data_IF_140491683848
#
_entry.id   IF_140491683848
#
_cell.length_a   1.000
_cell.length_b   1.000
_cell.length_c   1.000
_cell.angle_alpha   90.00
_cell.angle_beta   90.00
_cell.angle_gamma   90.00
#
_symmetry.space_group_name_H-M   'P 1'
#
loop_
_entity.id
_entity.type
_entity.pdbx_description
1 polymer ?
2 polymer ?
3 non-polymer ?
4 water ?
#
# COMPACT_ATOMS: atom_id res chain seq x y z
N UNK A 5 -11.37 5.68 -2.92
CA UNK A 5 -9.90 5.83 -2.71
C UNK A 5 -9.41 6.80 -3.78
N UNK A 6 -9.76 8.07 -3.62
CA UNK A 6 -9.37 9.11 -4.57
C UNK A 6 -8.12 9.80 -4.06
N UNK A 7 -7.15 9.97 -4.94
CA UNK A 7 -5.89 10.61 -4.60
C UNK A 7 -5.58 11.69 -5.62
N UNK A 8 -4.57 12.49 -5.33
CA UNK A 8 -4.14 13.55 -6.22
C UNK A 8 -2.62 13.54 -6.26
N UNK A 9 -2.07 13.84 -7.43
CA UNK A 9 -0.62 13.88 -7.62
C UNK A 9 0.01 15.09 -6.92
N UNK A 10 1.06 14.85 -6.16
CA UNK A 10 1.78 15.90 -5.45
C UNK A 10 2.87 16.52 -6.33
N UNK A 11 3.48 15.70 -7.19
CA UNK A 11 4.55 16.18 -8.06
C UNK A 11 4.44 15.51 -9.41
N UNK A 12 5.20 16.04 -10.36
CA UNK A 12 5.28 15.50 -11.71
C UNK A 12 6.15 14.24 -11.61
N UNK A 13 5.86 13.25 -12.44
CA UNK A 13 6.63 12.01 -12.48
C UNK A 13 6.54 11.54 -13.93
N UNK A 14 7.69 11.26 -14.54
CA UNK A 14 7.70 10.82 -15.93
C UNK A 14 7.97 9.34 -15.98
N UNK A 15 7.14 8.61 -16.72
CA UNK A 15 7.30 7.17 -16.86
C UNK A 15 8.64 6.78 -17.51
N UNK A 16 9.24 5.69 -17.06
CA UNK A 16 10.51 5.24 -17.62
C UNK A 16 10.65 3.71 -17.66
N UNK A 17 9.64 3.03 -18.19
CA UNK A 17 9.70 1.58 -18.27
C UNK A 17 9.02 0.90 -17.10
N UNK A 18 9.05 -0.42 -17.08
CA UNK A 18 8.43 -1.22 -16.02
C UNK A 18 6.96 -0.89 -15.78
N UNK A 19 6.24 -0.57 -16.85
CA UNK A 19 4.81 -0.27 -16.75
C UNK A 19 4.47 0.89 -15.80
N UNK A 20 5.32 1.92 -15.79
CA UNK A 20 5.08 3.10 -14.98
C UNK A 20 4.19 4.07 -15.77
N UNK A 21 3.53 5.00 -15.08
CA UNK A 21 2.63 5.94 -15.72
C UNK A 21 3.02 7.39 -15.41
N UNK A 22 3.03 8.25 -16.43
CA UNK A 22 3.37 9.65 -16.23
C UNK A 22 2.18 10.39 -15.62
N UNK A 23 2.46 11.20 -14.61
CA UNK A 23 1.42 11.98 -13.93
C UNK A 23 1.87 13.42 -13.72
N UNK A 24 0.92 14.35 -13.76
CA UNK A 24 1.24 15.76 -13.56
C UNK A 24 0.63 16.21 -12.23
N UNK A 25 1.34 17.08 -11.52
CA UNK A 25 0.88 17.60 -10.23
C UNK A 25 -0.56 18.12 -10.37
N UNK A 26 -1.40 17.78 -9.39
CA UNK A 26 -2.79 18.23 -9.40
C UNK A 26 -3.77 17.26 -10.03
N UNK A 27 -3.22 16.27 -10.73
CA UNK A 27 -4.02 15.27 -11.42
C UNK A 27 -4.64 14.26 -10.46
N UNK A 28 -5.93 13.98 -10.67
CA UNK A 28 -6.66 13.04 -9.85
C UNK A 28 -6.42 11.61 -10.33
N UNK A 29 -6.48 10.66 -9.41
CA UNK A 29 -6.28 9.27 -9.76
C UNK A 29 -6.95 8.30 -8.79
N UNK A 30 -7.31 7.14 -9.30
CA UNK A 30 -7.94 6.12 -8.49
C UNK A 30 -6.84 5.09 -8.23
N UNK A 31 -6.63 4.76 -6.96
CA UNK A 31 -5.62 3.77 -6.60
C UNK A 31 -6.23 2.38 -6.72
N UNK A 32 -5.59 1.52 -7.49
CA UNK A 32 -6.08 0.16 -7.70
C UNK A 32 -5.37 -0.86 -6.81
N UNK A 33 -4.14 -0.56 -6.40
CA UNK A 33 -3.40 -1.49 -5.57
C UNK A 33 -2.00 -1.01 -5.24
N UNK A 34 -1.24 -1.85 -4.53
CA UNK A 34 0.12 -1.52 -4.11
C UNK A 34 1.02 -2.74 -4.27
N UNK A 35 2.33 -2.54 -4.20
CA UNK A 35 3.26 -3.67 -4.28
C UNK A 35 3.46 -4.13 -2.83
N UNK A 36 4.30 -5.13 -2.61
CA UNK A 36 4.52 -5.69 -1.26
C UNK A 36 4.87 -4.75 -0.11
N UNK A 37 5.60 -3.67 -0.39
CA UNK A 37 5.95 -2.75 0.68
C UNK A 37 5.37 -1.36 0.51
N UNK A 38 4.30 -1.28 -0.28
CA UNK A 38 3.65 -0.01 -0.53
C UNK A 38 4.43 1.14 -1.15
N UNK A 39 5.63 0.89 -1.67
CA UNK A 39 6.43 1.94 -2.29
C UNK A 39 5.90 2.31 -3.67
N UNK A 40 5.26 1.34 -4.33
CA UNK A 40 4.68 1.55 -5.65
C UNK A 40 3.18 1.39 -5.57
N UNK A 41 2.49 2.24 -6.30
CA UNK A 41 1.04 2.25 -6.30
C UNK A 41 0.54 2.10 -7.72
N UNK A 42 -0.40 1.17 -7.94
CA UNK A 42 -0.97 0.99 -9.27
C UNK A 42 -2.16 1.95 -9.38
N UNK A 43 -2.08 2.86 -10.33
CA UNK A 43 -3.09 3.89 -10.49
C UNK A 43 -3.75 4.00 -11.86
N UNK A 44 -4.91 4.65 -11.87
CA UNK A 44 -5.67 4.91 -13.09
C UNK A 44 -5.99 6.40 -13.10
N UNK A 45 -5.66 7.06 -14.19
CA UNK A 45 -5.92 8.48 -14.37
C UNK A 45 -6.70 8.55 -15.68
N UNK A 46 -6.97 9.76 -16.15
CA UNK A 46 -7.68 9.90 -17.42
C UNK A 46 -6.78 9.49 -18.60
N UNK A 47 -5.48 9.47 -18.36
CA UNK A 47 -4.51 9.12 -19.39
C UNK A 47 -4.20 7.63 -19.49
N UNK A 48 -4.53 6.87 -18.46
CA UNK A 48 -4.25 5.45 -18.51
C UNK A 48 -4.09 4.78 -17.15
N UNK A 49 -3.39 3.65 -17.14
CA UNK A 49 -3.13 2.86 -15.93
C UNK A 49 -1.66 2.48 -15.89
N UNK A 50 -1.12 2.35 -14.68
CA UNK A 50 0.27 2.00 -14.52
C UNK A 50 0.73 2.35 -13.12
N UNK A 51 1.98 2.03 -12.83
CA UNK A 51 2.57 2.28 -11.53
C UNK A 51 3.17 3.68 -11.35
N UNK A 52 2.95 4.26 -10.17
CA UNK A 52 3.48 5.58 -9.78
C UNK A 52 3.98 5.44 -8.32
N UNK A 53 4.93 6.30 -7.89
CA UNK A 53 5.44 6.21 -6.52
C UNK A 53 4.37 6.61 -5.52
N UNK A 54 4.22 5.83 -4.45
CA UNK A 54 3.23 6.12 -3.42
C UNK A 54 3.51 7.45 -2.71
N UNK A 55 4.78 7.81 -2.61
CA UNK A 55 5.16 9.07 -1.97
C UNK A 55 4.88 10.31 -2.83
N UNK A 56 4.36 10.11 -4.04
CA UNK A 56 4.05 11.20 -4.96
C UNK A 56 2.56 11.51 -5.02
N UNK A 57 1.76 10.82 -4.21
CA UNK A 57 0.33 11.06 -4.22
C UNK A 57 -0.18 11.24 -2.80
N UNK A 58 -1.35 11.85 -2.66
CA UNK A 58 -1.93 12.08 -1.34
C UNK A 58 -3.47 11.95 -1.44
N UNK A 59 -4.11 11.39 -0.40
CA UNK A 59 -5.57 11.19 -0.37
C UNK A 59 -6.45 12.44 -0.38
N UNK A 60 -7.61 12.31 -1.02
CA UNK A 60 -8.59 13.38 -1.08
C UNK A 60 -9.86 12.87 -0.39
N UNK A 61 -10.23 13.56 0.69
CA UNK A 61 -11.41 13.33 1.53
C UNK A 61 -11.16 13.26 3.04
N UNK A 62 -11.79 14.21 3.73
CA UNK A 62 -11.71 14.36 5.18
C UNK A 62 -12.59 15.56 5.56
N UNK B 5 -6.55 -4.92 -1.69
CA UNK B 5 -6.66 -6.14 -2.55
C UNK B 5 -6.76 -7.38 -1.64
N UNK B 6 -6.95 -8.57 -2.22
CA UNK B 6 -7.09 -9.81 -1.44
C UNK B 6 -5.75 -10.46 -1.07
N UNK B 7 -5.53 -10.62 0.23
CA UNK B 7 -4.30 -11.18 0.78
C UNK B 7 -4.62 -12.26 1.82
N UNK B 8 -3.60 -13.01 2.23
CA UNK B 8 -3.76 -14.04 3.26
C UNK B 8 -2.63 -13.93 4.29
N UNK B 9 -2.96 -14.18 5.55
CA UNK B 9 -1.97 -14.10 6.63
C UNK B 9 -1.02 -15.30 6.64
N UNK B 10 0.25 -15.02 6.86
CA UNK B 10 1.27 -16.06 6.91
C UNK B 10 1.51 -16.57 8.33
N UNK B 11 1.26 -15.71 9.32
CA UNK B 11 1.50 -16.05 10.73
C UNK B 11 0.50 -15.35 11.63
N UNK B 12 0.38 -15.85 12.85
CA UNK B 12 -0.49 -15.24 13.85
C UNK B 12 0.19 -13.95 14.30
N UNK B 13 -0.61 -12.93 14.58
CA UNK B 13 -0.11 -11.64 15.07
C UNK B 13 -1.20 -11.15 16.02
N UNK B 14 -0.82 -10.74 17.23
CA UNK B 14 -1.80 -10.27 18.21
C UNK B 14 -1.65 -8.78 18.45
N UNK B 15 -2.76 -8.06 18.37
CA UNK B 15 -2.80 -6.62 18.56
C UNK B 15 -2.15 -6.20 19.88
N UNK B 16 -1.36 -5.13 19.83
CA UNK B 16 -0.69 -4.62 21.02
C UNK B 16 -0.72 -3.08 21.07
N UNK B 17 -1.89 -2.51 20.78
CA UNK B 17 -2.03 -1.06 20.79
C UNK B 17 -1.71 -0.44 19.45
N UNK B 18 -1.75 0.89 19.39
CA UNK B 18 -1.48 1.65 18.18
C UNK B 18 -2.40 1.23 17.05
N UNK B 19 -3.65 0.92 17.39
CA UNK B 19 -4.66 0.52 16.41
C UNK B 19 -4.23 -0.69 15.55
N UNK B 20 -3.56 -1.66 16.15
CA UNK B 20 -3.13 -2.86 15.43
C UNK B 20 -4.28 -3.87 15.46
N UNK B 21 -4.25 -4.85 14.57
CA UNK B 21 -5.33 -5.83 14.49
C UNK B 21 -4.80 -7.26 14.59
N UNK B 22 -5.47 -8.10 15.39
CA UNK B 22 -5.07 -9.49 15.56
C UNK B 22 -5.51 -10.29 14.35
N UNK B 23 -4.64 -11.17 13.86
CA UNK B 23 -4.94 -12.01 12.70
C UNK B 23 -4.37 -13.40 12.94
N UNK B 24 -4.90 -14.39 12.24
CA UNK B 24 -4.42 -15.76 12.38
C UNK B 24 -3.95 -16.30 11.04
N UNK B 25 -3.01 -17.24 11.10
CA UNK B 25 -2.45 -17.87 9.92
C UNK B 25 -3.54 -18.49 9.05
N UNK B 26 -3.56 -18.11 7.78
CA UNK B 26 -4.55 -18.63 6.84
C UNK B 26 -5.75 -17.72 6.63
N UNK B 27 -5.92 -16.72 7.49
CA UNK B 27 -7.04 -15.79 7.42
C UNK B 27 -6.93 -14.87 6.20
N UNK B 28 -8.06 -14.63 5.54
CA UNK B 28 -8.11 -13.75 4.37
C UNK B 28 -8.25 -12.31 4.83
N UNK B 29 -7.72 -11.36 4.07
CA UNK B 29 -7.81 -9.95 4.43
C UNK B 29 -7.84 -9.02 3.23
N UNK B 30 -8.44 -7.86 3.41
CA UNK B 30 -8.47 -6.83 2.38
C UNK B 30 -7.40 -5.81 2.79
N UNK B 31 -6.50 -5.47 1.89
CA UNK B 31 -5.48 -4.48 2.21
C UNK B 31 -5.96 -3.11 1.73
N UNK B 32 -5.96 -2.13 2.63
CA UNK B 32 -6.41 -0.77 2.33
C UNK B 32 -5.29 0.23 1.99
N UNK B 33 -4.12 0.06 2.59
CA UNK B 33 -3.03 0.97 2.32
C UNK B 33 -1.82 0.64 3.16
N UNK B 34 -0.76 1.44 3.03
CA UNK B 34 0.49 1.24 3.76
C UNK B 34 0.95 2.51 4.47
N UNK B 35 1.85 2.38 5.44
CA UNK B 35 2.35 3.58 6.11
C UNK B 35 3.52 4.11 5.27
N UNK B 36 4.07 5.25 5.66
CA UNK B 36 5.16 5.86 4.91
C UNK B 36 6.37 4.97 4.60
N UNK B 37 6.91 4.30 5.62
CA UNK B 37 8.08 3.45 5.41
C UNK B 37 7.78 2.04 4.90
N UNK B 38 6.51 1.75 4.67
CA UNK B 38 6.11 0.45 4.15
C UNK B 38 6.14 -0.76 5.08
N UNK B 39 6.48 -0.55 6.34
CA UNK B 39 6.54 -1.66 7.30
C UNK B 39 5.19 -2.10 7.86
N UNK B 40 4.22 -1.19 7.87
CA UNK B 40 2.88 -1.48 8.38
C UNK B 40 1.87 -1.38 7.24
N UNK B 41 0.84 -2.21 7.33
CA UNK B 41 -0.20 -2.29 6.32
C UNK B 41 -1.57 -2.23 7.00
N UNK B 42 -2.46 -1.36 6.51
CA UNK B 42 -3.80 -1.27 7.10
C UNK B 42 -4.71 -2.29 6.43
N UNK B 43 -5.22 -3.22 7.23
CA UNK B 43 -6.06 -4.31 6.73
C UNK B 43 -7.47 -4.32 7.29
N UNK B 44 -8.33 -5.10 6.65
CA UNK B 44 -9.72 -5.23 7.05
C UNK B 44 -10.07 -6.73 7.00
N UNK B 45 -10.64 -7.26 8.08
CA UNK B 45 -11.03 -8.66 8.14
C UNK B 45 -12.42 -8.71 8.74
N UNK B 46 -12.94 -9.91 8.97
CA UNK B 46 -14.26 -10.05 9.58
C UNK B 46 -14.24 -9.50 11.00
N UNK B 47 -13.08 -9.57 11.64
CA UNK B 47 -12.94 -9.10 13.00
C UNK B 47 -12.82 -7.58 13.16
N UNK B 48 -12.41 -6.88 12.12
CA UNK B 48 -12.28 -5.44 12.25
C UNK B 48 -11.29 -4.84 11.28
N UNK B 49 -10.79 -3.65 11.61
CA UNK B 49 -9.87 -2.93 10.76
C UNK B 49 -8.71 -2.37 11.58
N UNK B 50 -7.50 -2.39 11.04
CA UNK B 50 -6.35 -1.89 11.78
C UNK B 50 -5.04 -2.28 11.13
N UNK B 51 -3.94 -1.97 11.78
CA UNK B 51 -2.62 -2.25 11.23
C UNK B 51 -2.02 -3.62 11.53
N UNK B 52 -1.36 -4.19 10.53
CA UNK B 52 -0.68 -5.49 10.65
C UNK B 52 0.69 -5.33 9.96
N UNK B 53 1.67 -6.19 10.29
CA UNK B 53 2.99 -6.06 9.65
C UNK B 53 2.90 -6.43 8.17
N UNK B 54 3.51 -5.62 7.31
CA UNK B 54 3.50 -5.86 5.87
C UNK B 54 4.04 -7.22 5.43
N UNK B 55 5.07 -7.71 6.10
CA UNK B 55 5.64 -9.00 5.74
C UNK B 55 5.00 -10.20 6.46
N UNK B 56 3.83 -9.98 7.06
CA UNK B 56 3.11 -11.06 7.71
C UNK B 56 1.99 -11.54 6.80
N UNK B 57 1.87 -10.95 5.62
CA UNK B 57 0.81 -11.32 4.67
C UNK B 57 1.36 -11.52 3.26
N UNK B 58 0.57 -12.13 2.39
CA UNK B 58 0.98 -12.39 1.01
C UNK B 58 -0.24 -12.28 0.09
N UNK B 59 -0.05 -11.83 -1.16
CA UNK B 59 -1.19 -11.70 -2.07
C UNK B 59 -1.77 -13.01 -2.58
N UNK B 60 -3.07 -12.98 -2.89
CA UNK B 60 -3.76 -14.15 -3.44
C UNK B 60 -4.30 -13.81 -4.83
N UNK B 61 -4.03 -14.71 -5.77
CA UNK B 61 -4.47 -14.61 -7.16
C UNK B 61 -3.62 -13.60 -7.90
N UNK B 62 -2.39 -14.02 -8.18
CA UNK B 62 -1.43 -13.19 -8.88
C UNK B 62 -0.39 -14.12 -9.52
N UNK C 1 4.78 -5.46 -10.33
CA UNK C 1 5.24 -4.08 -9.98
C UNK C 1 6.69 -3.87 -10.42
N UNK C 2 7.15 -2.60 -10.50
CA UNK C 2 8.52 -2.26 -10.92
C UNK C 2 9.62 -2.88 -10.06
N UNK C 3 10.69 -3.32 -10.71
CA UNK C 3 11.81 -3.90 -9.98
C UNK C 3 12.79 -2.80 -9.62
N UNK C 4 12.56 -1.60 -10.14
CA UNK C 4 13.44 -0.49 -9.80
C UNK C 4 12.84 0.21 -8.58
N UNK C 5 13.68 0.82 -7.74
CA UNK C 5 13.12 1.50 -6.57
C UNK C 5 12.52 2.84 -7.02
N UNK C 6 11.52 3.35 -6.27
CA UNK C 6 10.86 4.62 -6.60
C UNK C 6 11.78 5.79 -6.30
N UNK C 7 11.72 6.85 -7.13
CA UNK C 7 12.58 8.00 -6.86
C UNK C 7 12.09 8.71 -5.59
N UNK C 8 12.95 9.53 -5.01
CA UNK C 8 12.60 10.29 -3.83
C UNK C 8 11.81 11.52 -4.29
N UNK C 9 11.00 12.10 -3.39
CA UNK C 9 10.23 13.30 -3.75
C UNK C 9 11.27 14.38 -4.07
N UNK C 10 10.96 15.29 -5.00
CA UNK C 10 11.94 16.33 -5.34
C UNK C 10 12.35 17.21 -4.14
N UNK D 1 -0.57 5.60 11.77
CA UNK D 1 0.20 4.32 11.74
C UNK D 1 1.01 4.18 13.03
N UNK D 2 1.36 2.94 13.42
CA UNK D 2 2.14 2.70 14.64
C UNK D 2 3.48 3.42 14.66
N UNK D 3 3.86 3.88 15.85
CA UNK D 3 5.12 4.60 16.06
C UNK D 3 6.26 3.64 16.41
N UNK D 4 5.97 2.35 16.35
CA UNK D 4 6.94 1.31 16.68
C UNK D 4 7.13 0.39 15.47
N UNK D 5 8.32 -0.22 15.31
CA UNK D 5 8.51 -1.12 14.16
C UNK D 5 7.73 -2.41 14.43
N UNK D 6 7.30 -3.11 13.37
CA UNK D 6 6.55 -4.36 13.61
C UNK D 6 7.48 -5.47 14.09
N UNK D 7 6.93 -6.51 14.75
CA UNK D 7 7.83 -7.57 15.20
C UNK D 7 8.37 -8.33 13.99
N UNK D 8 9.50 -9.02 14.16
CA UNK D 8 10.10 -9.80 13.07
C UNK D 8 9.25 -11.05 12.86
N UNK D 9 9.30 -11.62 11.64
CA UNK D 9 8.52 -12.83 11.39
C UNK D 9 9.11 -13.92 12.29
N UNK D 10 8.27 -14.84 12.80
CA UNK D 10 8.74 -15.92 13.67
C UNK D 10 9.63 -16.94 12.96
X LIG E 1 3.00 -5.71 -13.27
X LIG E 1 4.29 -6.15 -12.95
X LIG E 1 3.08 -4.50 -14.00
X LIG E 1 2.33 -6.71 -13.97
X LIG E 1 2.40 -5.52 -11.98
X LIG F 1 -3.75 5.66 12.70
X LIG F 1 -2.61 6.31 13.30
X LIG F 1 -3.42 5.49 11.34
X LIG F 1 -4.01 4.40 13.31
X LIG F 1 -4.92 6.44 12.82
#
# INVERSE_FOLDING_TARGET
>A
MNDPNLFVALYDFVASGDNTLSITKGEKLRVLGYNHNGEWCEAQTKNGQGWVPSNYITPVNS
>B
MNDPNLFVALYDFVASGDNTLSITKGEKLRVLGYNHNGEWCEAQTKNGQGWVPSNYITPVNS
>C
APTMPPPLPP
>D
APTMPPPLPP
>E hetero
1 SO4 S O1 O2 O3 O4
>F hetero
1 SO4 S O1 O2 O3 O4
#
